data_IF_658949948104
#
_entry.id   IF_658949948104
#
_cell.length_a   1.000
_cell.length_b   1.000
_cell.length_c   1.000
_cell.angle_alpha   90.00
_cell.angle_beta   90.00
_cell.angle_gamma   90.00
#
_symmetry.space_group_name_H-M   'P 1'
#
loop_
_entity.id
_entity.type
_entity.pdbx_description
1 polymer ?
#
# COMPACT_ATOMS: atom_id res chain seq x y z
N UNK A 1 -32.00 29.47 51.16
CA UNK A 1 -32.47 28.18 51.06
C UNK A 1 -32.38 27.44 49.54
N UNK A 2 -31.69 25.78 49.27
CA UNK A 2 -31.45 25.16 48.41
C UNK A 2 -32.62 24.74 47.49
N UNK A 3 -32.77 24.93 46.12
CA UNK A 3 -32.59 23.62 45.76
C UNK A 3 -33.24 23.53 44.06
N UNK A 4 -31.58 22.83 43.35
CA UNK A 4 -31.87 22.08 41.96
C UNK A 4 -32.72 23.10 40.45
N UNK A 5 -31.64 23.20 39.72
CA UNK A 5 -31.62 22.60 38.25
C UNK A 5 -29.91 22.27 37.95
N UNK A 6 -29.77 20.94 37.56
CA UNK A 6 -28.58 20.35 37.51
C UNK A 6 -29.29 19.97 35.82
N UNK A 7 -28.49 20.98 34.61
CA UNK A 7 -28.53 20.35 33.45
C UNK A 7 -27.34 20.47 32.99
N UNK A 8 -26.73 19.64 32.40
CA UNK A 8 -25.44 19.21 31.20
C UNK A 8 -25.38 20.05 30.31
N UNK A 9 -24.09 20.74 30.16
CA UNK A 9 -24.01 20.78 29.01
C UNK A 9 -21.88 20.69 28.94
N UNK A 10 -21.60 19.26 29.14
CA UNK A 10 -20.35 18.83 28.81
C UNK A 10 -20.24 18.94 27.19
N UNK A 11 -19.54 20.01 26.70
CA UNK A 11 -19.12 20.02 25.27
C UNK A 11 -17.32 19.97 25.76
N UNK A 12 -17.15 18.86 25.33
CA UNK A 12 -15.93 18.06 25.27
C UNK A 12 -15.92 18.42 23.23
N UNK A 13 -15.20 19.02 22.95
CA UNK A 13 -14.27 19.12 21.69
C UNK A 13 -13.10 18.75 21.72
N UNK A 14 -12.61 17.66 21.80
CA UNK A 14 -11.41 17.08 21.71
C UNK A 14 -11.20 17.54 20.06
N UNK A 15 -10.63 18.17 19.36
CA UNK A 15 -10.21 18.49 18.01
C UNK A 15 -9.07 17.65 18.33
N UNK A 16 -8.84 16.88 18.50
CA UNK A 16 -7.34 16.06 17.91
C UNK A 16 -7.68 15.84 16.02
N UNK A 17 -7.13 17.35 15.57
CA UNK A 17 -6.65 17.74 13.81
C UNK A 17 -5.19 16.87 14.37
N UNK A 18 -5.46 16.24 13.89
CA UNK A 18 -3.91 15.33 13.80
C UNK A 18 -3.68 15.73 12.02
N UNK A 19 -3.31 17.00 12.11
CA UNK A 19 -2.88 17.62 10.91
C UNK A 19 -1.43 17.27 10.31
N UNK A 20 -0.62 16.36 10.77
CA UNK A 20 0.42 16.01 10.11
C UNK A 20 0.65 14.91 9.21
N UNK A 21 -0.52 14.20 8.50
CA UNK A 21 -0.22 13.93 7.48
C UNK A 21 0.02 15.14 6.10
N UNK A 22 1.20 15.30 6.19
CA UNK A 22 1.77 16.03 5.13
C UNK A 22 1.76 15.01 3.69
N UNK A 23 0.79 15.48 2.52
CA UNK A 23 0.20 14.37 1.73
C UNK A 23 2.01 14.52 0.78
N UNK A 24 2.75 13.32 1.19
CA UNK A 24 3.70 13.23 -0.06
C UNK A 24 3.28 12.48 -1.24
N UNK A 25 3.16 13.31 -2.38
CA UNK A 25 2.96 12.79 -3.85
C UNK A 25 4.37 12.39 -4.16
N UNK A 26 3.88 11.53 -5.14
CA UNK A 26 4.77 10.69 -5.83
C UNK A 26 5.54 11.65 -6.53
N UNK A 27 6.68 12.18 -6.49
CA UNK A 27 7.49 12.73 -7.55
C UNK A 27 8.26 11.83 -8.66
N UNK A 28 7.76 11.72 -9.84
CA UNK A 28 7.73 11.19 -10.71
C UNK A 28 8.95 11.18 -11.24
N UNK A 29 10.03 10.24 -11.35
CA UNK A 29 11.65 10.46 -11.48
C UNK A 29 12.24 11.25 -10.76
N UNK A 30 11.92 10.80 -8.91
CA UNK A 30 12.43 10.77 -7.85
C UNK A 30 13.19 9.82 -7.65
N UNK A 31 15.13 9.37 -7.53
CA UNK A 31 15.33 8.51 -6.79
C UNK A 31 15.75 8.46 -5.75
N UNK A 32 15.48 7.99 -4.52
CA UNK A 32 15.97 8.21 -2.92
C UNK A 32 17.50 8.12 -2.70
N UNK A 33 18.64 8.23 -2.04
CA UNK A 33 19.63 8.24 -2.53
C UNK A 33 19.97 6.94 -1.67
N UNK A 34 21.04 5.99 -1.89
CA UNK A 34 21.39 4.52 -1.40
C UNK A 34 21.99 5.15 -0.21
N UNK A 35 21.29 4.72 1.53
CA UNK A 35 21.72 4.46 2.35
C UNK A 35 22.67 3.54 2.28
N UNK A 36 23.66 4.25 3.42
CA UNK A 36 24.49 2.65 4.06
C UNK A 36 24.39 1.60 4.56
N UNK A 37 23.21 1.19 5.68
CA UNK A 37 22.64 0.64 5.70
C UNK A 37 21.96 -0.56 4.74
N UNK A 38 22.04 -0.12 3.29
CA UNK A 38 21.41 -0.98 2.43
C UNK A 38 21.90 -1.61 1.59
N UNK A 39 21.99 -2.66 1.77
CA UNK A 39 23.34 -3.25 0.28
C UNK A 39 22.52 -3.28 -0.97
N UNK A 40 23.78 -3.30 -1.79
CA UNK A 40 23.35 -2.96 -3.30
C UNK A 40 22.44 -3.71 -3.89
N UNK A 41 22.55 -4.92 -3.23
CA UNK A 41 21.52 -6.19 -4.12
C UNK A 41 19.80 -5.25 -3.52
N UNK A 42 19.64 -4.72 -2.54
CA UNK A 42 18.42 -4.28 -2.24
C UNK A 42 18.36 -3.14 -2.62
N UNK A 43 19.10 -2.34 -2.96
CA UNK A 43 19.19 -1.02 -3.14
C UNK A 43 18.52 -0.97 -4.92
N UNK A 44 19.16 -1.67 -5.63
CA UNK A 44 19.05 -1.95 -7.11
C UNK A 44 17.91 -2.79 -7.22
N UNK A 45 17.32 -3.79 -6.50
CA UNK A 45 15.79 -3.69 -6.65
C UNK A 45 14.97 -2.95 -6.45
N UNK A 46 15.05 -2.22 -5.16
CA UNK A 46 13.99 -1.10 -5.51
C UNK A 46 14.21 0.02 -6.66
N UNK A 47 15.35 0.37 -7.34
CA UNK A 47 15.50 1.13 -8.01
C UNK A 47 15.00 1.00 -9.65
N UNK A 48 14.60 -1.01 -10.35
CA UNK A 48 13.83 -1.33 -11.39
C UNK A 48 12.80 -1.48 -10.49
N UNK A 49 12.33 -1.97 -9.27
CA UNK A 49 10.72 -1.82 -8.80
C UNK A 49 9.99 -0.10 -9.23
N UNK A 50 11.10 0.85 -8.86
CA UNK A 50 10.39 2.40 -8.95
C UNK A 50 10.81 2.29 -9.90
N UNK A 51 11.50 2.55 -11.10
CA UNK A 51 11.65 2.30 -12.77
C UNK A 51 9.95 2.11 -13.25
N UNK A 52 9.70 0.87 -13.39
CA UNK A 52 8.35 -0.08 -13.50
C UNK A 52 7.22 0.80 -12.98
N UNK A 53 7.38 1.48 -11.48
CA UNK A 53 6.38 2.00 -10.97
C UNK A 53 5.93 3.10 -11.71
N UNK A 54 6.78 4.28 -11.71
CA UNK A 54 7.34 5.17 -12.55
C UNK A 54 6.74 5.22 -14.43
N UNK A 55 7.42 3.86 -15.07
CA UNK A 55 6.65 3.99 -16.39
C UNK A 55 5.49 4.06 -16.37
N UNK A 56 5.02 3.19 -15.58
CA UNK A 56 3.18 2.56 -15.16
C UNK A 56 2.19 4.63 -15.34
N UNK A 57 2.55 5.12 -14.09
CA UNK A 57 2.42 6.34 -13.82
C UNK A 57 2.35 6.94 -15.13
N UNK A 58 3.56 7.19 -16.30
CA UNK A 58 3.45 7.88 -17.11
C UNK A 58 3.05 7.29 -18.41
N UNK A 59 2.50 6.63 -18.32
CA UNK A 59 1.37 5.84 -19.40
C UNK A 59 0.38 5.59 -18.80
N UNK A 60 0.16 6.13 -17.58
CA UNK A 60 -1.71 6.47 -17.53
C UNK A 60 -1.94 7.87 -17.86
N UNK A 61 -2.84 7.84 -19.03
CA UNK A 61 -3.20 9.12 -19.36
C UNK A 61 -4.43 10.31 -18.54
N UNK A 62 -4.58 9.78 -17.56
CA UNK A 62 -5.76 10.61 -16.50
C UNK A 62 -4.76 11.61 -15.29
N UNK A 63 -3.43 11.12 -15.52
CA UNK A 63 -2.34 11.88 -14.77
C UNK A 63 -3.05 11.95 -13.37
N UNK A 64 -4.11 11.08 -12.70
CA UNK A 64 -3.72 11.01 -11.23
C UNK A 64 -3.63 9.92 -10.67
N UNK A 65 -2.53 9.72 -9.93
CA UNK A 65 -2.16 8.71 -9.21
C UNK A 65 -3.10 7.96 -8.87
N UNK A 66 -3.38 6.68 -8.64
CA UNK A 66 -4.14 5.78 -7.77
C UNK A 66 -3.57 4.76 -7.03
N UNK A 67 -4.38 3.83 -6.32
CA UNK A 67 -4.04 3.24 -5.09
C UNK A 67 -3.00 2.07 -5.47
N UNK A 68 -2.60 1.67 -6.97
CA UNK A 68 -2.00 1.04 -7.04
C UNK A 68 -0.57 2.06 -7.17
N UNK A 69 -0.24 2.93 -7.50
CA UNK A 69 0.87 3.52 -8.03
C UNK A 69 1.68 3.90 -6.38
N UNK A 70 1.01 4.65 -5.80
CA UNK A 70 0.87 4.58 -4.27
C UNK A 70 1.57 3.60 -3.98
N UNK A 71 1.02 2.32 -3.65
CA UNK A 71 1.60 0.86 -2.81
C UNK A 71 2.65 0.63 -3.72
N UNK A 72 3.10 0.79 -5.48
CA UNK A 72 4.25 0.08 -5.28
C UNK A 72 5.34 0.92 -5.69
N UNK A 73 5.26 2.77 -5.56
CA UNK A 73 6.32 2.81 -4.97
C UNK A 73 6.73 2.98 -3.67
N UNK A 74 5.74 2.96 -2.50
CA UNK A 74 5.90 2.36 -1.57
C UNK A 74 6.97 0.74 -1.09
N UNK A 75 5.90 -0.55 -1.56
CA UNK A 75 7.34 -1.36 -1.93
C UNK A 75 8.77 -1.27 -2.59
N UNK A 76 9.07 -0.21 -3.50
CA UNK A 76 10.34 0.12 -3.96
C UNK A 76 11.15 0.85 -2.79
N UNK A 77 10.69 1.49 -2.43
CA UNK A 77 10.98 2.68 -0.88
C UNK A 77 11.39 1.64 0.05
N UNK A 78 10.80 0.56 0.38
CA UNK A 78 11.19 -0.30 1.42
C UNK A 78 12.18 -0.86 1.33
N UNK A 79 13.02 -1.48 -0.30
CA UNK A 79 13.83 -2.25 -0.84
C UNK A 79 14.82 -1.12 -1.06
N UNK A 80 14.81 0.18 -0.83
CA UNK A 80 15.94 1.56 -1.24
C UNK A 80 16.13 1.69 0.44
N UNK A 81 15.07 1.55 1.49
CA UNK A 81 15.73 1.62 2.65
C UNK A 81 15.05 3.19 3.56
N UNK A 82 13.97 4.03 2.48
CA UNK A 82 13.79 5.09 2.93
C UNK A 82 12.98 4.93 4.52
N UNK A 83 13.01 5.63 5.05
CA UNK A 83 12.34 6.28 6.20
C UNK A 83 10.70 5.64 6.29
N UNK A 84 10.60 4.46 7.64
CA UNK A 84 9.70 4.23 7.83
C UNK A 84 8.03 5.08 7.75
N UNK A 85 8.49 6.29 8.25
CA UNK A 85 7.58 7.24 7.80
C UNK A 85 6.73 7.52 6.35
N UNK A 86 7.80 8.34 5.34
CA UNK A 86 7.38 7.94 3.84
C UNK A 86 6.98 6.91 3.70
N UNK A 87 7.64 5.65 3.85
CA UNK A 87 6.87 4.17 3.53
C UNK A 87 5.44 4.12 3.77
N UNK A 88 5.40 4.73 5.22
CA UNK A 88 3.75 4.36 5.97
C UNK A 88 2.95 5.60 5.23
N UNK A 89 2.91 6.72 4.72
CA UNK A 89 2.35 7.86 4.27
C UNK A 89 2.16 7.94 3.06
N UNK A 90 3.22 6.89 2.26
CA UNK A 90 2.61 6.43 0.83
C UNK A 90 1.97 5.01 1.24
N UNK A 91 1.96 4.25 1.99
CA UNK A 91 0.86 3.18 2.07
C UNK A 91 -0.38 3.95 2.40
N UNK A 92 -0.72 4.87 3.45
CA UNK A 92 -2.00 5.06 4.05
C UNK A 92 -2.36 6.23 2.39
N UNK A 93 -1.66 6.60 1.72
CA UNK A 93 -2.25 7.67 0.60
C UNK A 93 -2.86 6.36 -0.31
N UNK A 94 -2.30 5.12 -0.35
CA UNK A 94 -2.68 4.03 -1.08
C UNK A 94 -4.41 3.96 -1.07
N UNK A 95 -4.13 3.77 0.20
CA UNK A 95 -5.47 3.33 1.11
C UNK A 95 -6.99 4.59 1.41
N UNK A 96 -6.20 5.84 1.30
CA UNK A 96 -7.10 6.71 1.22
C UNK A 96 -7.48 7.24 -0.32
N UNK A 97 -7.04 6.98 -1.30
CA UNK A 97 -7.34 7.18 -2.56
C UNK A 97 -8.40 5.65 -3.44
N UNK A 98 -8.18 4.88 -2.44
CA UNK A 98 -9.21 3.50 -3.04
C UNK A 98 -8.94 2.52 -2.27
N UNK A 99 -10.02 2.51 -0.98
CA UNK A 99 -10.06 1.94 -0.09
C UNK A 99 -10.20 0.03 0.06
N UNK A 100 -11.05 -0.21 -1.46
CA UNK A 100 -11.27 -1.10 -1.80
C UNK A 100 -10.50 -2.15 -2.49
N UNK A 101 -9.61 -1.40 -3.74
CA UNK A 101 -8.80 -1.73 -3.98
C UNK A 101 -7.12 -1.56 -3.32
N UNK A 102 -7.46 -0.91 -2.40
CA UNK A 102 -6.19 -1.49 -1.13
C UNK A 102 -5.96 -3.07 -0.58
N UNK A 103 -7.39 -2.87 0.26
CA UNK A 103 -7.39 -4.22 0.65
C UNK A 103 -7.36 -5.50 -0.50
N UNK A 104 -7.70 -5.27 -1.87
CA UNK A 104 -7.91 -6.05 -2.67
C UNK A 104 -6.26 -6.70 -3.08
N UNK A 105 -5.56 -6.02 -3.53
CA UNK A 105 -4.20 -5.57 -3.52
C UNK A 105 -3.70 -6.33 -2.18
N UNK A 106 -3.99 -5.88 -1.15
CA UNK A 106 -3.53 -6.76 0.00
C UNK A 106 -3.67 -8.26 0.70
N UNK A 107 -5.16 -8.56 -0.33
CA UNK A 107 -5.27 -10.37 -0.29
C UNK A 107 -4.30 -10.25 -1.30
N UNK A 108 -4.83 -9.91 -2.58
CA UNK A 108 -3.68 -10.97 -3.55
C UNK A 108 -2.25 -11.24 -3.07
N UNK A 109 -2.17 -10.30 -2.68
CA UNK A 109 -0.09 -10.19 -2.04
C UNK A 109 -0.31 -11.33 -0.98
N UNK A 110 -1.02 -11.83 0.57
CA UNK A 110 -1.15 -12.55 1.41
C UNK A 110 -1.74 -13.92 0.57
N UNK A 111 -2.34 -13.86 -0.31
CA UNK A 111 -2.88 -15.55 -1.24
C UNK A 111 -1.23 -15.89 -1.77
N UNK A 112 -0.81 -15.02 -2.62
CA UNK A 112 0.44 -15.36 -3.49
C UNK A 112 1.83 -15.31 -2.11
N UNK A 113 1.80 -15.30 -1.08
CA UNK A 113 2.23 -15.59 -0.03
C UNK A 113 2.08 -16.18 1.28
N UNK A 114 1.14 -17.12 0.59
CA UNK A 114 0.85 -18.38 1.59
C UNK A 114 0.48 -18.02 2.69
N UNK A 115 -0.71 -16.95 2.47
CA UNK A 115 -1.52 -16.15 3.85
C UNK A 115 -0.63 -15.75 4.81
N UNK A 116 0.47 -15.62 4.73
CA UNK A 116 1.68 -15.36 6.18
C UNK A 116 1.60 -13.71 6.10
N UNK A 117 1.01 -13.01 6.78
CA UNK A 117 0.89 -11.68 7.44
C UNK A 117 2.72 -11.35 7.09
N UNK A 118 3.35 -11.92 8.11
CA UNK A 118 4.56 -11.59 9.14
C UNK A 118 5.68 -11.70 7.34
N UNK A 119 5.06 -12.36 6.41
CA UNK A 119 5.96 -12.73 5.13
C UNK A 119 6.34 -11.36 4.29
N UNK A 120 4.95 -10.57 4.69
CA UNK A 120 4.83 -9.22 3.46
C UNK A 120 5.91 -8.20 3.83
N UNK A 121 6.08 -8.02 2.38
CA UNK A 121 7.15 -6.55 2.44
C UNK A 121 6.93 -5.38 3.73
N UNK A 122 5.74 -4.94 3.68
CA UNK A 122 5.28 -4.30 4.86
C UNK A 122 5.34 -4.63 6.10
N UNK A 123 4.87 -5.63 6.49
CA UNK A 123 5.01 -6.47 7.95
C UNK A 123 6.65 -6.28 8.29
N UNK A 124 7.18 -6.75 7.56
CA UNK A 124 9.06 -7.21 7.42
C UNK A 124 9.25 -5.66 7.85
N UNK A 125 9.13 -4.17 7.13
CA UNK A 125 9.26 -3.26 7.15
C UNK A 125 8.80 -2.08 8.16
N UNK A 126 7.33 -2.26 8.61
CA UNK A 126 6.79 -1.25 9.45
C UNK A 126 6.59 -2.10 10.35
N UNK A 127 6.43 -3.44 10.77
CA UNK A 127 6.28 -4.42 11.91
C UNK A 127 5.01 -4.17 12.44
N UNK A 128 4.29 -4.20 13.88
CA UNK A 128 2.82 -4.33 14.34
C UNK A 128 2.16 -3.11 13.46
N UNK A 129 3.00 -1.82 13.64
CA UNK A 129 2.16 -0.32 13.33
C UNK A 129 1.41 -0.69 12.11
N UNK A 130 2.01 -1.96 10.88
CA UNK A 130 1.02 -2.80 9.88
C UNK A 130 -0.03 -2.93 10.17
N UNK A 131 -0.56 -3.28 10.75
CA UNK A 131 -1.55 -4.27 11.17
C UNK A 131 -2.56 -3.53 11.59
N UNK A 132 -1.98 -2.18 12.24
CA UNK A 132 -3.45 -1.30 12.60
C UNK A 132 -3.33 -0.68 11.64
N UNK A 133 -2.70 -0.24 10.87
CA UNK A 133 -3.22 0.23 9.39
C UNK A 133 -3.87 -0.56 8.34
N UNK A 134 -3.92 -1.70 8.23
CA UNK A 134 -4.75 -2.68 7.73
C UNK A 134 -6.08 -3.51 8.17
N UNK A 135 -6.21 -3.15 9.73
CA UNK A 135 -7.25 -3.69 10.20
C UNK A 135 -9.12 -3.31 9.93
N UNK A 136 -9.28 -2.76 8.81
CA UNK A 136 -10.35 -2.28 8.63
C UNK A 136 -10.41 -3.23 6.94
N UNK A 137 -9.54 -4.14 6.71
CA UNK A 137 -9.71 -4.85 5.37
C UNK A 137 -9.90 -6.27 5.79
N UNK A 138 -10.34 -6.92 7.16
CA UNK A 138 -10.92 -8.06 7.69
C UNK A 138 -12.09 -8.57 6.77
N UNK A 139 -12.96 -7.56 6.28
CA UNK A 139 -14.44 -7.47 5.68
C UNK A 139 -14.12 -7.82 4.12
N UNK A 140 -13.28 -7.61 3.51
CA UNK A 140 -13.83 -7.52 2.21
C UNK A 140 -13.44 -9.35 1.43
N UNK A 141 -15.00 -9.90 1.65
CA UNK A 141 -15.15 -10.72 0.79
C UNK A 141 -14.64 -11.06 -0.36
N UNK A 142 -14.02 -11.38 -0.80
CA UNK A 142 -13.24 -11.87 -2.46
C UNK A 142 -14.08 -12.97 -2.94
N UNK A 143 -15.48 -12.56 -3.72
CA UNK A 143 -15.60 -13.52 -4.95
C UNK A 143 -14.47 -13.49 -5.87
N UNK A 144 -14.10 -14.92 -6.60
CA UNK A 144 -13.27 -15.09 -7.03
C UNK A 144 -13.62 -14.58 -8.52
N UNK A 145 -13.09 -13.79 -9.31
CA UNK A 145 -13.53 -13.04 -10.50
C UNK A 145 -13.06 -14.41 -11.48
N UNK A 146 -14.22 -15.17 -11.76
CA UNK A 146 -14.04 -16.01 -12.83
C UNK A 146 -13.44 -15.41 -13.81
N UNK A 147 -11.46 -15.86 -14.04
CA UNK A 147 -11.01 -16.16 -15.01
C UNK A 147 -11.84 -16.63 -16.20
N UNK A 148 -12.43 -16.34 -17.42
CA UNK A 148 -12.24 -16.83 -19.01
C UNK A 148 -11.46 -17.26 -19.66
N UNK A 149 -10.68 -18.03 -19.17
CA UNK A 149 -9.66 -18.09 -20.15
C UNK A 149 -9.25 -19.84 -20.41
N UNK A 150 -10.11 -20.05 -20.77
CA UNK A 150 -9.79 -22.05 -21.49
C UNK A 150 -9.44 -21.11 -23.28
N UNK A 151 -8.04 -21.25 -23.04
CA UNK A 151 -7.10 -21.65 -23.99
C UNK A 151 -6.51 -22.77 -24.22
N UNK A 152 -7.37 -24.08 -24.73
CA UNK A 152 -6.81 -25.11 -24.76
C UNK A 152 -5.58 -25.14 -25.89
N UNK A 153 -4.33 -25.49 -24.96
CA UNK A 153 -3.04 -25.55 -25.69
C UNK A 153 -3.38 -27.16 -26.46
N UNK A 154 -3.42 -27.12 -27.69
CA UNK A 154 -3.44 -28.65 -28.30
C UNK A 154 -1.81 -29.01 -28.67
N UNK A 155 -1.22 -29.60 -28.39
CA UNK A 155 0.08 -30.14 -28.26
C UNK A 155 -0.33 -31.17 -29.13
N UNK A 156 0.35 -30.57 -30.77
CA UNK A 156 -0.03 -31.66 -32.10
C UNK A 156 1.92 -31.72 -32.17
N UNK A 157 2.09 -32.89 -31.75
CA UNK A 157 2.48 -34.31 -32.02
C UNK A 157 3.18 -34.21 -33.33
N UNK A 158 3.98 -33.88 -34.45
CA UNK A 158 4.24 -34.54 -35.73
C UNK A 158 5.65 -34.92 -35.49
N UNK A 159 5.48 -36.09 -35.56
CA UNK A 159 6.65 -37.23 -35.86
C UNK A 159 7.22 -36.84 -37.19
N UNK A 160 8.29 -36.73 -37.80
CA UNK A 160 8.69 -36.61 -39.06
C UNK A 160 10.16 -36.52 -39.14
#
# INVERSE_FOLDING_TARGET
MKTKQIILSIILIAIYVDTTINAQEIEVNYYPPKLETVSAKNYNKGVRNLAYAYAEIEENTSRRLDYVDYWRVAVAYIYMGVNKDTVCNLLLKSKENNKEGFCIILNMQLKEGGENMKGTHFYQFLGEDYLEKISDCEDVNIEPVKSKSKRIFKLRKKDG
#
